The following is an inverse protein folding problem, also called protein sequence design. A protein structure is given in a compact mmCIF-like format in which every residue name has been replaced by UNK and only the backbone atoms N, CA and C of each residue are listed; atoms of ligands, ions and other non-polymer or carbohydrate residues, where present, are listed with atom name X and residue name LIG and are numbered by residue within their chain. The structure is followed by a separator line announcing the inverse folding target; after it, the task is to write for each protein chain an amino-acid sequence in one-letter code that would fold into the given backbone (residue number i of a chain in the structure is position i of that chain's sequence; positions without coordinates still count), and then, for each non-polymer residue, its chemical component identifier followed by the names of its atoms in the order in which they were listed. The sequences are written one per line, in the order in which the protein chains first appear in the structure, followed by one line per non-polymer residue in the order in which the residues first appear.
data_IF_663875668584
#
_entry.id   IF_663875668584
#
_cell.length_a   1.000
_cell.length_b   1.000
_cell.length_c   1.000
_cell.angle_alpha   90.00
_cell.angle_beta   90.00
_cell.angle_gamma   90.00
#
_symmetry.space_group_name_H-M   'P 1'
#
loop_
_entity.id
_entity.type
_entity.pdbx_description
1 polymer ?
#
# COMPACT_ATOMS: atom_id res chain seq x y z
N UNK A 1 9.38 -40.62 29.56
CA UNK A 1 7.96 -40.60 29.63
C UNK A 1 7.25 -38.93 29.17
N UNK A 2 7.21 -38.41 27.77
CA UNK A 2 6.48 -37.29 27.52
C UNK A 2 5.54 -36.71 27.73
N UNK A 3 5.11 -35.59 28.00
CA UNK A 3 4.02 -35.02 27.86
C UNK A 3 4.31 -33.64 27.54
N UNK A 4 4.44 -32.75 26.18
CA UNK A 4 3.92 -32.19 25.65
C UNK A 4 3.13 -30.99 26.46
N UNK A 5 4.14 -30.04 26.05
CA UNK A 5 3.66 -28.44 26.09
C UNK A 5 3.60 -27.92 24.75
N UNK A 6 2.44 -27.26 24.57
CA UNK A 6 2.05 -26.01 24.38
C UNK A 6 2.20 -26.01 21.90
N UNK A 7 1.16 -26.36 21.73
CA UNK A 7 1.21 -26.05 20.37
C UNK A 7 0.16 -24.32 20.30
N UNK A 8 0.98 -23.22 20.53
CA UNK A 8 1.12 -22.34 19.75
C UNK A 8 0.86 -21.90 18.51
N UNK A 9 -0.40 -21.86 18.04
CA UNK A 9 -0.37 -21.65 15.83
C UNK A 9 -0.21 -20.26 16.02
N UNK A 10 1.15 -20.01 16.26
CA UNK A 10 1.49 -18.64 15.57
C UNK A 10 1.85 -18.50 14.07
N UNK A 11 0.44 -18.47 13.64
CA UNK A 11 0.60 -18.26 11.48
C UNK A 11 1.76 -17.08 11.89
N UNK A 12 3.17 -17.44 11.35
CA UNK A 12 4.27 -16.68 11.04
C UNK A 12 3.90 -15.79 10.02
N UNK A 13 4.28 -14.30 10.94
CA UNK A 13 4.55 -13.21 10.19
C UNK A 13 5.35 -13.23 9.42
N UNK A 14 5.84 -14.10 8.29
CA UNK A 14 6.42 -13.93 6.83
C UNK A 14 7.58 -12.18 6.48
N UNK A 15 8.48 -12.12 7.24
CA UNK A 15 8.81 -11.02 7.19
C UNK A 15 9.79 -10.92 5.73
N UNK A 16 8.74 -10.42 4.83
CA UNK A 16 9.19 -10.11 3.52
C UNK A 16 10.31 -8.81 3.39
N UNK A 17 11.62 -9.30 3.77
CA UNK A 17 12.50 -7.85 3.56
C UNK A 17 12.81 -8.21 1.85
N UNK A 18 11.78 -7.00 1.59
CA UNK A 18 12.03 -6.88 0.15
C UNK A 18 13.29 -5.58 0.38
N UNK A 19 14.85 -6.39 -0.31
CA UNK A 19 15.53 -4.77 -0.37
C UNK A 19 15.17 -4.06 -0.80
N UNK A 20 15.90 -3.13 -0.76
CA UNK A 20 16.09 -1.32 -1.92
C UNK A 20 16.54 -1.85 -3.25
N UNK A 21 15.81 -1.94 -3.94
CA UNK A 21 16.35 -1.75 -5.20
C UNK A 21 16.22 -0.41 -5.83
N UNK A 22 17.55 -0.24 -6.25
CA UNK A 22 18.47 1.31 -6.91
C UNK A 22 17.28 0.54 -8.65
N UNK A 23 16.54 1.30 -8.92
CA UNK A 23 15.75 1.31 -10.09
C UNK A 23 15.00 2.87 -9.93
N UNK A 24 15.29 3.43 -11.41
CA UNK A 24 14.78 4.87 -11.81
C UNK A 24 13.09 4.58 -11.76
N UNK A 25 12.13 3.34 -11.10
CA UNK A 25 10.78 3.52 -11.31
C UNK A 25 10.03 3.64 -9.81
N UNK A 26 9.52 4.44 -9.70
CA UNK A 26 9.07 4.34 -7.79
C UNK A 26 8.13 2.84 -8.04
N UNK A 27 8.21 2.40 -6.75
CA UNK A 27 7.39 1.79 -6.26
C UNK A 27 5.63 1.56 -6.44
N UNK A 28 5.52 0.62 -6.71
CA UNK A 28 4.06 0.30 -7.11
C UNK A 28 2.94 1.21 -6.22
N UNK A 29 3.10 1.71 -4.81
CA UNK A 29 3.08 1.98 -3.78
C UNK A 29 2.92 3.50 -3.99
N UNK A 30 3.91 4.54 -4.47
CA UNK A 30 4.19 5.52 -4.60
C UNK A 30 3.32 6.16 -5.92
N UNK A 31 3.51 4.78 -6.71
CA UNK A 31 2.41 5.72 -8.00
C UNK A 31 1.21 5.46 -7.66
N UNK A 32 0.69 4.87 -7.23
CA UNK A 32 -0.79 4.75 -6.60
C UNK A 32 -1.20 6.18 -5.48
N UNK A 33 -0.57 6.46 -4.28
CA UNK A 33 -0.78 7.52 -3.77
C UNK A 33 -0.08 8.92 -4.80
N UNK A 34 0.84 8.97 -5.88
CA UNK A 34 0.65 9.90 -6.45
C UNK A 34 -0.52 10.39 -7.34
N UNK A 35 -1.07 9.08 -8.00
CA UNK A 35 -2.17 9.17 -8.77
C UNK A 35 -3.36 9.93 -7.87
N UNK A 36 -3.69 9.43 -6.59
CA UNK A 36 -4.46 10.12 -5.66
C UNK A 36 -4.39 11.38 -5.54
N UNK A 37 -3.51 12.06 -5.32
CA UNK A 37 -3.01 13.25 -4.86
C UNK A 37 -3.02 14.52 -6.32
N UNK A 38 -2.95 13.90 -7.17
CA UNK A 38 -3.20 14.18 -8.74
C UNK A 38 -4.14 14.39 -8.87
N UNK A 39 -5.53 13.56 -8.44
CA UNK A 39 -6.93 14.12 -8.34
C UNK A 39 -7.79 14.58 -6.99
N UNK A 40 -6.44 15.48 -6.29
CA UNK A 40 -7.16 16.38 -5.43
C UNK A 40 -7.36 15.50 -3.84
N UNK A 41 -7.34 13.99 -4.36
CA UNK A 41 -7.67 13.26 -2.86
C UNK A 41 -6.31 12.99 -1.82
N UNK A 42 -6.71 13.97 -0.66
CA UNK A 42 -5.90 13.49 0.51
C UNK A 42 -5.84 12.24 0.61
N UNK A 43 -4.59 11.78 1.08
CA UNK A 43 -4.20 10.07 1.11
C UNK A 43 -3.64 10.02 2.09
N UNK A 44 -3.28 9.08 3.04
CA UNK A 44 -2.62 8.80 4.41
C UNK A 44 -2.43 7.10 4.13
N UNK A 45 -1.62 7.44 3.80
CA UNK A 45 -0.53 5.82 3.80
C UNK A 45 -0.55 5.13 5.07
N UNK A 46 -0.55 3.84 5.17
CA UNK A 46 -0.57 3.06 6.42
C UNK A 46 1.03 2.44 6.53
N UNK A 47 1.91 2.60 7.46
CA UNK A 47 3.04 2.02 7.57
C UNK A 47 3.46 2.22 8.71
N UNK A 48 4.04 0.61 9.33
CA UNK A 48 4.92 0.58 10.46
C UNK A 48 6.19 0.73 10.87
N UNK A 49 6.26 0.97 8.97
CA UNK A 49 8.46 0.36 8.70
C UNK A 49 8.79 1.97 8.84
N UNK A 50 9.80 2.26 8.91
CA UNK A 50 9.97 3.99 8.79
C UNK A 50 10.56 4.19 7.47
N UNK A 51 11.50 3.12 6.72
CA UNK A 51 12.02 2.96 5.55
C UNK A 51 11.00 3.70 4.27
N UNK A 52 9.38 2.96 4.60
CA UNK A 52 8.25 3.47 3.78
C UNK A 52 7.78 4.48 3.90
N UNK A 53 7.94 5.03 5.23
CA UNK A 53 7.15 6.05 5.39
C UNK A 53 8.54 7.28 4.76
N UNK A 54 9.38 7.22 4.75
CA UNK A 54 10.23 8.12 3.99
C UNK A 54 10.38 7.37 2.80
N UNK A 55 10.25 6.66 2.26
CA UNK A 55 9.44 6.71 0.95
C UNK A 55 8.80 7.16 0.18
N UNK A 56 7.82 6.74 0.65
CA UNK A 56 6.04 7.11 0.72
C UNK A 56 6.38 8.92 0.42
N UNK A 57 6.75 9.18 1.32
CA UNK A 57 6.94 10.87 1.33
C UNK A 57 7.72 11.60 -0.17
N UNK A 58 8.40 10.41 -0.79
CA UNK A 58 8.75 10.96 -2.14
C UNK A 58 8.34 11.08 -3.43
N UNK A 59 6.85 11.39 -2.90
CA UNK A 59 5.81 11.05 -4.21
C UNK A 59 5.69 12.00 -4.59
N UNK A 60 6.20 13.52 -4.70
CA UNK A 60 6.45 14.93 -4.73
C UNK A 60 7.35 14.95 -5.72
N UNK A 61 8.69 14.15 -6.19
CA UNK A 61 9.82 14.23 -6.54
C UNK A 61 9.54 13.56 -8.10
N UNK A 62 8.03 13.22 -8.86
CA UNK A 62 7.48 13.20 -10.12
C UNK A 62 6.14 13.40 -10.32
N UNK A 63 5.86 13.48 -11.88
CA UNK A 63 4.19 13.47 -12.19
C UNK A 63 4.16 12.56 -12.97
N UNK A 64 2.82 12.16 -12.82
CA UNK A 64 2.17 11.24 -13.90
C UNK A 64 1.50 11.61 -15.22
N UNK A 65 1.53 11.42 -16.20
CA UNK A 65 1.27 11.48 -17.42
C UNK A 65 -0.26 11.41 -17.15
N UNK A 66 -1.51 12.21 -17.81
CA UNK A 66 -2.52 12.33 -18.55
C UNK A 66 -2.79 11.19 -18.97
N UNK A 67 -2.09 10.66 -19.74
CA UNK A 67 -2.44 9.07 -20.37
C UNK A 67 -2.29 7.85 -19.23
N UNK A 68 -1.22 7.93 -18.38
CA UNK A 68 -1.02 6.94 -17.20
C UNK A 68 -2.13 7.03 -16.06
N UNK A 69 -2.30 8.41 -15.98
CA UNK A 69 -3.65 8.79 -14.93
C UNK A 69 -5.17 8.26 -15.17
N UNK A 70 -5.36 8.10 -16.85
CA UNK A 70 -6.41 7.75 -17.35
C UNK A 70 -6.14 5.84 -17.47
N UNK A 71 -5.01 5.70 -17.73
CA UNK A 71 -5.33 4.07 -17.33
C UNK A 71 -5.15 3.48 -16.03
N UNK A 72 -5.00 4.09 -14.81
CA UNK A 72 -5.05 3.92 -13.14
C UNK A 72 -6.68 4.08 -13.01
N UNK A 73 -6.87 5.29 -13.80
CA UNK A 73 -8.66 5.32 -13.64
C UNK A 73 -9.33 4.40 -14.12
N UNK A 74 -9.26 3.64 -14.94
CA UNK A 74 -9.95 2.54 -16.24
C UNK A 74 -9.49 0.89 -14.60
N UNK A 75 -8.78 0.93 -14.21
CA UNK A 75 -8.57 -0.05 -13.53
C UNK A 75 -9.39 -0.07 -12.65
N UNK A 76 -10.79 0.81 -12.20
CA UNK A 76 -11.62 0.46 -11.10
C UNK A 76 -12.50 -0.14 -11.67
N UNK A 77 -12.76 -0.85 -10.26
CA UNK A 77 -13.98 -2.32 -10.30
C UNK A 77 -15.20 -2.42 -9.66
N UNK A 78 -15.43 -1.19 -8.75
CA UNK A 78 -16.16 -1.27 -8.11
C UNK A 78 -16.08 -1.48 -6.66
N UNK A 79 -14.88 -2.68 -6.60
CA UNK A 79 -14.86 -2.97 -5.34
C UNK A 79 -14.39 -2.42 -4.22
N UNK A 80 -15.26 -2.16 -2.53
CA UNK A 80 -14.99 -1.65 -1.80
C UNK A 80 -13.97 -2.73 -0.77
N UNK A 81 -12.72 -1.99 0.13
CA UNK A 81 -12.29 -2.72 0.86
C UNK A 81 -12.85 -2.56 2.50
N UNK A 82 -13.69 -1.44 2.68
CA UNK A 82 -13.84 -0.95 3.79
C UNK A 82 -15.50 -1.64 3.92
N UNK A 83 -15.83 -1.40 5.34
CA UNK A 83 -17.52 -1.98 5.59
C UNK A 83 -17.75 -1.04 5.05
N UNK A 84 -19.97 -1.31 4.61
CA UNK A 84 -20.34 -0.58 4.35
C UNK A 84 -20.83 0.57 5.36
N UNK A 85 -20.80 1.78 5.50
CA UNK A 85 -21.34 3.05 6.15
C UNK A 85 -22.75 3.03 6.36
N UNK A 86 -23.60 2.32 5.07
CA UNK A 86 -24.93 2.40 5.49
C UNK A 86 -25.27 1.44 5.91
N UNK A 87 -24.81 0.24 6.53
CA UNK A 87 -25.21 -0.94 7.30
C UNK A 87 -25.23 -0.40 8.85
N UNK A 88 -24.78 0.88 9.16
CA UNK A 88 -24.54 1.21 10.84
C UNK A 88 -25.63 2.35 10.98
N UNK A 89 -26.71 1.85 11.25
CA UNK A 89 -27.33 2.89 12.11
C UNK A 89 -27.10 3.58 13.23
#
# INVERSE_FOLDING_TARGET
MAALSSSDGSAGNRRRGDGGTALGRPLALLVLLRWAVQQDVPVLPKSSNADRIKENARLFDFTLSDMDMDRLSALDCGHKYCWDPSEVV
#
